data_IF_667347897778
#
_entry.id   IF_667347897778
#
_cell.length_a   1.000
_cell.length_b   1.000
_cell.length_c   1.000
_cell.angle_alpha   90.00
_cell.angle_beta   90.00
_cell.angle_gamma   90.00
#
_symmetry.space_group_name_H-M   'P 1'
#
loop_
_entity.id
_entity.type
_entity.pdbx_description
1 polymer ?
#
# COMPACT_ATOMS: atom_id res chain seq x y z
N UNK A 1 50.89 -25.17 22.14
CA UNK A 1 49.46 -24.69 22.26
C UNK A 1 49.25 -23.12 20.91
N UNK A 2 50.16 -23.29 20.09
CA UNK A 2 49.88 -22.73 18.53
C UNK A 2 48.93 -22.72 17.07
N UNK A 3 48.72 -24.31 17.86
CA UNK A 3 47.73 -24.77 16.79
C UNK A 3 46.48 -24.36 16.90
N UNK A 4 45.82 -24.56 18.27
CA UNK A 4 44.41 -24.30 18.31
C UNK A 4 44.10 -22.63 18.62
N UNK A 5 44.64 -21.80 18.69
CA UNK A 5 44.85 -20.20 18.28
C UNK A 5 44.78 -19.99 16.88
N UNK A 6 45.05 -20.71 16.10
CA UNK A 6 45.01 -20.65 14.72
C UNK A 6 43.79 -21.37 14.17
N UNK A 7 43.50 -22.08 15.02
CA UNK A 7 42.05 -22.68 14.41
C UNK A 7 40.87 -21.62 15.07
N UNK A 8 41.35 -21.23 16.48
CA UNK A 8 39.99 -19.87 16.97
C UNK A 8 40.12 -19.02 15.94
N UNK A 9 40.84 -18.37 15.93
CA UNK A 9 41.56 -17.17 14.91
C UNK A 9 40.54 -17.82 13.08
N UNK A 10 40.91 -18.96 12.73
CA UNK A 10 40.23 -19.26 11.78
C UNK A 10 38.74 -19.42 11.84
N UNK A 11 38.27 -19.37 12.78
CA UNK A 11 36.70 -19.91 12.91
C UNK A 11 35.68 -18.54 13.50
N UNK A 12 36.52 -17.70 13.80
CA UNK A 12 35.88 -16.05 14.06
C UNK A 12 36.14 -15.70 12.79
N UNK A 13 37.28 -15.64 11.96
CA UNK A 13 36.73 -15.21 10.59
C UNK A 13 36.21 -16.04 9.39
N UNK A 14 35.44 -16.81 9.81
CA UNK A 14 34.41 -17.80 8.58
C UNK A 14 33.21 -17.12 9.37
N UNK A 15 32.86 -17.02 10.91
CA UNK A 15 31.84 -16.99 11.31
C UNK A 15 31.40 -15.22 11.35
N UNK A 16 32.46 -13.96 11.04
CA UNK A 16 32.30 -12.62 10.98
C UNK A 16 31.74 -12.55 9.39
N UNK A 17 32.01 -13.40 8.60
CA UNK A 17 31.16 -13.53 6.80
C UNK A 17 29.47 -13.25 6.81
N UNK A 18 29.04 -13.75 8.11
CA UNK A 18 27.49 -14.12 8.18
C UNK A 18 26.43 -12.52 8.39
N UNK A 19 27.62 -11.40 8.25
CA UNK A 19 26.53 -10.42 8.89
C UNK A 19 26.43 -9.18 7.89
N UNK A 20 26.71 -9.53 6.65
CA UNK A 20 26.24 -8.93 5.17
C UNK A 20 25.09 -9.29 4.64
N UNK A 21 23.59 -9.47 5.14
CA UNK A 21 23.15 -9.52 4.55
C UNK A 21 22.09 -8.19 4.63
N UNK A 22 22.93 -6.93 4.20
CA UNK A 22 22.00 -5.95 4.33
C UNK A 22 20.90 -6.22 3.36
N UNK A 23 19.54 -5.40 3.89
CA UNK A 23 18.39 -4.85 3.66
C UNK A 23 18.84 -4.77 2.02
N UNK A 24 17.79 -5.52 1.14
CA UNK A 24 17.46 -4.99 -0.31
C UNK A 24 17.16 -3.79 -0.63
N UNK A 25 17.67 -3.29 -1.41
CA UNK A 25 17.32 -1.91 -2.20
C UNK A 25 16.35 -1.05 -2.17
N UNK A 26 16.48 0.11 -1.45
CA UNK A 26 15.55 1.53 -1.73
C UNK A 26 15.46 1.06 -3.56
N UNK A 27 13.64 1.00 -4.14
CA UNK A 27 13.54 0.84 -5.27
C UNK A 27 13.57 2.60 -5.68
N UNK A 28 13.80 2.78 -6.90
CA UNK A 28 14.30 3.88 -7.43
C UNK A 28 12.67 5.15 -7.05
N UNK A 29 12.67 5.96 -6.47
CA UNK A 29 11.22 6.67 -6.57
C UNK A 29 10.58 6.44 -7.59
N UNK A 30 9.75 5.83 -7.84
CA UNK A 30 8.61 5.29 -8.75
C UNK A 30 8.09 6.93 -9.08
N UNK A 31 8.53 7.88 -9.78
CA UNK A 31 7.55 8.49 -10.77
C UNK A 31 6.21 8.04 -10.64
N UNK A 32 5.15 8.78 -9.60
CA UNK A 32 3.59 8.47 -9.65
C UNK A 32 3.88 8.07 -10.83
N UNK A 33 3.21 6.51 -11.25
CA UNK A 33 2.93 5.79 -12.33
C UNK A 33 1.90 6.89 -13.26
N UNK A 34 2.31 7.16 -13.97
CA UNK A 34 1.56 7.95 -15.08
C UNK A 34 0.38 6.84 -15.52
N UNK A 35 -0.42 6.93 -15.41
CA UNK A 35 -1.60 5.30 -15.65
C UNK A 35 -1.63 6.23 -17.19
N UNK A 36 -1.11 5.49 -17.81
CA UNK A 36 -0.81 5.72 -19.43
C UNK A 36 -2.13 4.80 -19.48
N UNK A 37 -3.15 5.43 -19.95
CA UNK A 37 -4.22 5.06 -19.73
C UNK A 37 -4.20 5.29 -21.56
N UNK A 38 -3.91 3.45 -21.73
CA UNK A 38 -4.10 3.27 -23.06
C UNK A 38 -5.41 2.96 -24.25
N UNK A 39 -5.38 4.56 -24.84
CA UNK A 39 -6.76 5.22 -25.36
C UNK A 39 -7.25 3.99 -26.63
N UNK A 40 -6.56 2.73 -26.43
CA UNK A 40 -7.66 1.91 -27.42
C UNK A 40 -8.47 1.24 -26.51
N UNK A 41 -9.67 1.98 -26.79
CA UNK A 41 -10.59 1.74 -26.24
C UNK A 41 -11.08 0.22 -26.74
N UNK A 42 -11.27 -1.06 -26.28
CA UNK A 42 -12.24 -2.17 -26.49
C UNK A 42 -13.63 -2.36 -26.22
N UNK A 43 -14.18 -2.59 -27.39
CA UNK A 43 -15.88 -2.75 -26.98
C UNK A 43 -15.52 -3.60 -25.41
N UNK A 44 -15.17 -4.12 -24.72
CA UNK A 44 -14.92 -4.67 -23.60
C UNK A 44 -14.78 -3.42 -22.21
N UNK A 45 -13.70 -2.81 -23.16
CA UNK A 45 -13.48 -1.62 -22.04
C UNK A 45 -14.89 -0.44 -21.92
N UNK A 46 -15.45 -0.71 -23.24
CA UNK A 46 -16.35 0.72 -22.61
C UNK A 46 -17.58 -0.19 -21.87
N UNK A 47 -18.14 -1.21 -21.82
CA UNK A 47 -19.23 -1.65 -20.99
C UNK A 47 -18.27 -1.76 -19.73
N UNK A 48 -17.27 -1.75 -19.65
CA UNK A 48 -17.07 -1.75 -17.99
C UNK A 48 -17.19 -0.09 -17.30
N UNK A 49 -16.47 0.77 -18.25
CA UNK A 49 -16.15 2.26 -17.99
C UNK A 49 -18.25 2.44 -17.67
N UNK A 50 -19.40 1.89 -18.61
CA UNK A 50 -20.37 2.35 -18.16
C UNK A 50 -20.98 1.59 -16.64
N UNK A 51 -20.60 0.62 -16.46
CA UNK A 51 -20.83 -0.12 -15.40
C UNK A 51 -19.79 0.35 -13.75
N UNK A 52 -19.02 0.92 -14.00
CA UNK A 52 -18.33 1.57 -13.32
C UNK A 52 -19.23 2.95 -13.18
N UNK A 53 -19.38 3.52 -14.00
CA UNK A 53 -20.49 5.04 -14.18
C UNK A 53 -21.40 4.70 -13.34
N UNK A 54 -22.42 3.71 -13.75
CA UNK A 54 -23.46 3.15 -12.76
C UNK A 54 -23.56 3.01 -11.54
N UNK A 55 -22.58 2.48 -10.90
CA UNK A 55 -21.84 2.07 -9.69
C UNK A 55 -21.76 3.77 -8.54
N UNK A 56 -20.86 4.40 -9.36
CA UNK A 56 -20.52 5.43 -8.51
C UNK A 56 -21.61 6.77 -8.93
N UNK A 57 -22.63 6.63 -9.75
CA UNK A 57 -23.79 7.55 -9.48
C UNK A 57 -24.77 6.87 -8.45
N UNK A 58 -24.63 5.80 -8.18
CA UNK A 58 -25.33 4.60 -7.15
C UNK A 58 -25.23 5.52 -5.67
N UNK A 59 -24.05 5.58 -5.61
CA UNK A 59 -23.38 6.18 -4.11
C UNK A 59 -23.91 7.69 -4.24
N UNK A 60 -24.22 8.42 -2.94
CA UNK A 60 -24.38 9.94 -3.04
C UNK A 60 -22.76 10.48 -2.92
N UNK A 61 -23.53 11.76 -3.16
CA UNK A 61 -21.69 12.57 -2.90
C UNK A 61 -20.99 12.24 -1.58
N UNK A 62 -19.98 12.71 -1.21
CA UNK A 62 -19.21 12.67 0.22
C UNK A 62 -19.80 13.63 0.87
N UNK A 63 -19.94 14.71 0.36
CA UNK A 63 -20.84 16.11 1.02
C UNK A 63 -22.14 14.95 1.63
N UNK A 64 -22.89 14.66 0.37
CA UNK A 64 -24.20 14.01 0.84
C UNK A 64 -24.28 13.25 1.85
N UNK A 65 -22.96 12.39 1.63
CA UNK A 65 -23.10 10.84 3.06
C UNK A 65 -22.81 11.78 3.84
N UNK A 66 -22.06 12.68 4.40
CA UNK A 66 -21.59 13.25 5.73
C UNK A 66 -23.04 13.55 6.03
N UNK A 67 -23.56 14.48 5.08
CA UNK A 67 -24.90 15.34 5.75
C UNK A 67 -26.09 14.05 6.40
N UNK A 68 -26.16 12.59 5.40
CA UNK A 68 -26.94 11.70 6.08
C UNK A 68 -26.24 10.95 7.27
N UNK A 69 -25.37 10.86 7.35
CA UNK A 69 -25.10 10.78 8.89
C UNK A 69 -25.00 11.71 9.38
N UNK A 70 -24.80 12.93 9.36
CA UNK A 70 -25.25 13.78 10.89
C UNK A 70 -26.92 13.96 10.99
N UNK A 71 -27.76 13.92 9.89
CA UNK A 71 -28.74 13.44 9.78
C UNK A 71 -29.76 12.26 11.07
N UNK A 72 -28.77 10.98 11.19
CA UNK A 72 -29.18 9.81 11.42
C UNK A 72 -28.96 9.99 13.01
N UNK A 73 -27.96 11.19 13.25
CA UNK A 73 -28.22 10.98 14.89
C UNK A 73 -27.43 10.14 15.53
N UNK A 74 -26.42 9.81 14.77
CA UNK A 74 -25.35 8.99 15.34
C UNK A 74 -24.37 9.43 15.52
N UNK A 75 -23.47 9.69 16.88
CA UNK A 75 -22.01 10.46 17.16
C UNK A 75 -21.42 9.67 16.44
N UNK A 76 -20.28 10.69 16.24
CA UNK A 76 -18.96 10.26 15.89
C UNK A 76 -17.97 9.45 17.02
N UNK A 77 -17.64 8.00 16.34
CA UNK A 77 -16.90 7.20 16.71
C UNK A 77 -15.33 7.46 16.37
N UNK A 78 -14.59 7.30 16.90
CA UNK A 78 -12.97 7.10 16.27
C UNK A 78 -12.40 6.35 16.47
N UNK A 79 -12.98 5.54 17.42
CA UNK A 79 -12.62 3.70 17.28
C UNK A 79 -12.48 2.77 16.21
N UNK A 80 -13.76 3.04 15.51
CA UNK A 80 -14.10 3.06 14.20
C UNK A 80 -13.47 3.38 12.82
N UNK A 81 -12.20 4.09 13.40
CA UNK A 81 -11.51 4.86 11.98
C UNK A 81 -10.35 3.79 11.86
N UNK A 82 -9.88 3.66 10.72
CA UNK A 82 -8.88 3.49 10.41
C UNK A 82 -7.63 3.99 11.05
N UNK A 83 -6.80 3.27 11.82
CA UNK A 83 -5.77 3.77 12.51
C UNK A 83 -4.63 4.53 11.51
N UNK A 84 -4.07 5.46 12.08
CA UNK A 84 -3.11 6.10 10.98
C UNK A 84 -1.63 5.28 10.79
N UNK A 85 -1.88 4.54 11.81
CA UNK A 85 -0.52 3.52 11.95
C UNK A 85 -0.48 2.37 10.81
N UNK A 86 -1.79 1.95 10.10
CA UNK A 86 -1.73 1.23 8.96
C UNK A 86 -1.61 2.13 7.72
N UNK A 87 -1.10 3.49 7.69
CA UNK A 87 -0.80 4.47 6.13
C UNK A 87 0.54 3.28 5.82
N UNK A 88 1.19 2.72 6.20
CA UNK A 88 2.18 1.95 5.48
C UNK A 88 1.76 0.60 5.34
N UNK A 89 0.73 0.37 5.28
CA UNK A 89 -0.63 -0.70 4.62
C UNK A 89 -0.76 -0.17 3.00
N UNK A 90 -0.65 1.19 2.76
CA UNK A 90 -1.44 1.56 1.52
C UNK A 90 -0.38 2.39 0.90
N UNK A 91 0.93 1.50 0.83
CA UNK A 91 1.76 2.30 -0.08
C UNK A 91 1.51 2.58 -1.87
N UNK A 92 0.38 1.69 -2.32
CA UNK A 92 0.20 1.53 -3.59
C UNK A 92 -1.42 1.85 -4.06
N UNK A 93 -1.18 2.98 -4.96
CA UNK A 93 -2.42 3.38 -5.57
C UNK A 93 -3.75 1.77 -5.59
N UNK A 94 -3.88 1.48 -5.85
CA UNK A 94 -5.05 0.34 -5.44
C UNK A 94 -5.18 0.44 -3.81
N UNK A 95 -4.12 0.17 -3.28
CA UNK A 95 -4.37 0.21 -1.52
C UNK A 95 -4.85 1.44 -1.23
N UNK A 96 -4.31 2.68 -1.79
CA UNK A 96 -4.47 3.94 -1.35
C UNK A 96 -6.31 3.95 -1.84
N UNK A 97 -6.66 3.68 -2.78
CA UNK A 97 -8.20 3.75 -3.36
C UNK A 97 -8.80 3.25 -2.42
N UNK A 98 -8.89 1.36 -2.34
CA UNK A 98 -9.23 0.76 -0.94
C UNK A 98 -9.78 1.52 0.13
N UNK A 99 -8.50 2.11 0.98
CA UNK A 99 -8.39 3.24 2.13
C UNK A 99 -9.51 4.52 2.04
N UNK A 100 -9.65 4.40 0.28
CA UNK A 100 -10.72 5.93 0.57
C UNK A 100 -11.92 5.53 0.33
N UNK A 101 -12.25 3.97 0.26
CA UNK A 101 -13.92 3.49 -0.12
C UNK A 101 -13.74 3.37 -1.84
#
# INVERSE_FOLDING_TARGET
MRKNFNFTLFAILLGGMFCFQSCESEQPAQTPDEVAVDNSKTEDQDERDETVKKIIYSIPSPVEMASLLQKSGVEFDSSILNPVDNSSKYSTAKKQALNLG
#
